data_IF_377189138914
#
_entry.id   IF_377189138914
#
_cell.length_a   1.000
_cell.length_b   1.000
_cell.length_c   1.000
_cell.angle_alpha   90.00
_cell.angle_beta   90.00
_cell.angle_gamma   90.00
#
_symmetry.space_group_name_H-M   'P 1'
#
loop_
_entity.id
_entity.type
_entity.pdbx_description
1 polymer ?
#
# COMPACT_ATOMS: atom_id res chain seq x y z
N UNK A 1 0.13 18.55 -7.22
CA UNK A 1 -0.44 19.66 -7.86
C UNK A 1 -2.33 19.98 -7.93
N UNK A 2 -2.85 21.01 -7.49
CA UNK A 2 -4.21 20.43 -7.24
C UNK A 2 -5.16 21.40 -8.86
N UNK A 3 -5.78 20.27 -9.37
CA UNK A 3 -6.78 20.91 -10.29
C UNK A 3 -8.13 20.63 -10.02
N UNK A 4 -8.93 22.22 -10.12
CA UNK A 4 -10.46 22.37 -9.71
C UNK A 4 -10.43 22.20 -8.29
N UNK A 5 -9.47 21.95 -7.26
CA UNK A 5 -9.69 21.46 -5.91
C UNK A 5 -9.60 19.85 -5.71
N UNK A 6 -9.00 19.15 -6.42
CA UNK A 6 -8.79 18.01 -6.81
C UNK A 6 -7.12 17.68 -6.54
N UNK A 7 -6.51 16.48 -5.47
CA UNK A 7 -5.03 16.83 -5.24
C UNK A 7 -4.25 15.83 -5.62
N UNK A 8 -3.19 15.81 -6.18
CA UNK A 8 -2.84 14.92 -6.43
C UNK A 8 -1.01 14.96 -5.86
N UNK A 9 -0.42 13.95 -4.80
CA UNK A 9 1.18 13.70 -4.67
C UNK A 9 1.44 12.31 -4.96
N UNK A 10 2.91 13.13 -5.69
CA UNK A 10 3.61 11.70 -6.15
C UNK A 10 5.07 12.29 -5.51
N UNK A 11 5.80 11.00 -5.12
CA UNK A 11 7.38 10.94 -5.19
C UNK A 11 8.22 10.43 -6.08
N UNK A 12 9.53 11.25 -5.96
CA UNK A 12 10.07 9.59 -6.61
C UNK A 12 11.75 9.85 -5.62
N UNK A 13 11.99 8.72 -5.34
CA UNK A 13 13.41 8.15 -3.91
C UNK A 13 14.04 7.92 -5.22
N UNK A 14 15.40 8.29 -4.88
CA UNK A 14 16.84 8.43 -4.72
C UNK A 14 17.23 8.99 -6.36
N UNK A 15 16.48 10.06 -6.39
CA UNK A 15 16.87 10.95 -7.87
C UNK A 15 17.48 12.19 -7.43
N UNK A 16 18.41 12.36 -8.47
CA UNK A 16 19.29 13.50 -7.94
C UNK A 16 19.12 14.78 -9.19
N UNK A 17 17.98 14.49 -9.66
CA UNK A 17 17.61 15.50 -10.64
C UNK A 17 16.24 15.88 -10.56
N UNK A 18 15.91 16.87 -10.82
CA UNK A 18 14.42 16.92 -10.76
C UNK A 18 13.67 17.81 -12.08
N UNK A 19 12.30 17.91 -12.03
CA UNK A 19 11.55 18.88 -13.03
C UNK A 19 10.47 19.21 -12.46
N UNK A 20 10.11 20.98 -13.08
CA UNK A 20 9.06 21.39 -12.85
C UNK A 20 7.50 20.29 -12.64
N UNK A 21 6.78 20.73 -11.41
CA UNK A 21 5.33 19.62 -11.38
C UNK A 21 4.52 19.70 -12.19
N UNK A 22 4.16 18.89 -12.90
CA UNK A 22 2.89 18.80 -13.95
C UNK A 22 1.88 18.68 -13.27
N UNK A 23 0.64 19.36 -14.48
CA UNK A 23 -0.31 19.64 -14.14
C UNK A 23 -1.09 19.30 -15.65
N UNK A 24 -2.08 17.94 -15.69
CA UNK A 24 -2.79 17.77 -16.65
C UNK A 24 -4.26 18.12 -16.51
N UNK A 25 -5.12 17.54 -17.40
CA UNK A 25 -6.83 17.58 -17.58
C UNK A 25 -7.26 16.85 -16.08
N UNK A 26 -6.87 15.97 -15.75
CA UNK A 26 -7.54 14.95 -14.72
C UNK A 26 -6.18 14.64 -13.66
N UNK A 27 -7.03 13.93 -12.54
CA UNK A 27 -5.91 13.14 -11.84
C UNK A 27 -4.93 12.18 -12.49
N UNK A 28 -5.95 11.23 -12.90
CA UNK A 28 -5.15 10.29 -13.91
C UNK A 28 -3.93 10.85 -15.02
N UNK A 29 -4.60 11.65 -15.72
CA UNK A 29 -3.52 12.50 -16.82
C UNK A 29 -2.33 12.86 -15.97
N UNK A 30 -2.78 13.53 -14.93
CA UNK A 30 -1.42 13.88 -14.77
C UNK A 30 -0.13 13.15 -13.51
N UNK A 31 -0.53 11.91 -13.21
CA UNK A 31 -0.01 10.60 -12.78
C UNK A 31 0.94 10.43 -13.92
N UNK A 32 0.15 9.77 -15.06
CA UNK A 32 0.49 9.32 -16.12
C UNK A 32 1.87 10.34 -16.69
N UNK A 33 1.32 11.70 -16.50
CA UNK A 33 2.13 12.32 -17.15
C UNK A 33 3.52 12.79 -16.33
N UNK A 34 3.64 12.47 -15.44
CA UNK A 34 4.47 13.00 -14.27
C UNK A 34 5.61 11.67 -14.22
N UNK A 35 5.14 10.31 -14.26
CA UNK A 35 5.18 9.12 -14.33
C UNK A 35 6.48 9.08 -15.78
N UNK A 36 6.01 9.50 -17.06
CA UNK A 36 6.62 9.54 -18.11
C UNK A 36 7.74 10.57 -17.89
N UNK A 37 7.66 11.82 -17.48
CA UNK A 37 8.54 13.43 -16.87
C UNK A 37 9.72 12.19 -16.18
N UNK A 38 9.22 11.58 -15.44
CA UNK A 38 10.65 10.75 -14.18
C UNK A 38 11.05 9.88 -15.04
N UNK A 39 10.49 8.87 -15.96
CA UNK A 39 10.96 7.92 -16.66
C UNK A 39 12.43 8.48 -17.70
N UNK A 40 11.83 9.78 -18.54
CA UNK A 40 12.46 10.46 -19.11
C UNK A 40 13.73 11.07 -18.52
N UNK A 41 13.71 11.85 -17.80
CA UNK A 41 14.77 12.63 -16.45
C UNK A 41 15.37 11.44 -16.15
N UNK A 42 15.51 10.30 -15.62
CA UNK A 42 16.17 9.49 -14.82
C UNK A 42 16.51 8.11 -15.81
N UNK A 43 16.44 8.28 -16.62
CA UNK A 43 16.42 7.48 -18.20
C UNK A 43 18.08 7.03 -17.83
N UNK A 44 19.04 8.18 -17.88
CA UNK A 44 20.18 7.31 -17.74
C UNK A 44 21.04 7.04 -16.11
N UNK A 45 20.31 7.46 -14.98
CA UNK A 45 20.47 6.97 -13.91
C UNK A 45 21.13 5.48 -13.82
N UNK A 46 22.21 5.27 -13.31
CA UNK A 46 22.99 4.13 -12.68
C UNK A 46 22.12 3.47 -11.93
N UNK A 47 21.51 4.64 -10.88
CA UNK A 47 20.89 4.15 -9.70
C UNK A 47 19.39 3.87 -9.81
N UNK A 48 18.83 2.63 -9.33
CA UNK A 48 17.30 2.80 -9.53
C UNK A 48 16.71 3.73 -8.30
N UNK A 49 15.79 4.29 -9.08
CA UNK A 49 14.40 4.94 -8.62
C UNK A 49 13.44 4.34 -8.12
N UNK A 50 12.51 4.86 -7.31
CA UNK A 50 10.88 4.52 -6.80
C UNK A 50 10.23 5.75 -7.18
N UNK A 51 9.00 5.23 -7.89
CA UNK A 51 7.90 6.25 -8.32
C UNK A 51 6.61 5.62 -7.66
N UNK A 52 6.49 6.63 -6.54
CA UNK A 52 5.66 6.27 -5.54
C UNK A 52 4.29 7.58 -5.92
N UNK A 53 3.20 6.71 -5.69
CA UNK A 53 2.03 7.40 -5.67
C UNK A 53 1.29 8.18 -4.16
N UNK A 54 1.68 9.12 -3.62
CA UNK A 54 1.41 9.39 -1.96
C UNK A 54 -0.08 9.23 -1.60
N UNK A 55 -0.36 8.70 -0.77
CA UNK A 55 -1.80 8.78 0.07
C UNK A 55 -2.78 9.15 -0.66
N UNK A 56 -3.13 8.67 -2.13
CA UNK A 56 -4.01 9.10 -2.88
C UNK A 56 -5.55 9.17 -2.25
N UNK A 57 -5.88 8.82 -0.89
CA UNK A 57 -6.91 8.90 -0.61
C UNK A 57 -7.16 10.53 0.32
N UNK A 58 -5.70 11.23 0.57
CA UNK A 58 -5.83 12.75 1.09
C UNK A 58 -6.11 13.65 0.06
N UNK A 59 -6.74 14.65 0.35
CA UNK A 59 -7.64 14.96 1.50
C UNK A 59 -9.27 14.33 0.83
N UNK A 60 -9.42 14.38 0.07
CA UNK A 60 -10.28 14.04 -0.64
C UNK A 60 -10.49 12.90 -1.67
N UNK A 61 -9.65 11.96 -1.97
CA UNK A 61 -9.88 10.89 -2.35
C UNK A 61 -9.91 11.04 -3.68
N UNK A 62 -9.49 11.94 -4.10
CA UNK A 62 -9.76 12.45 -5.76
C UNK A 62 -8.47 11.31 -6.96
N UNK A 63 -7.90 10.16 -6.42
CA UNK A 63 -7.49 9.04 -7.65
C UNK A 63 -8.30 7.56 -6.80
N UNK A 64 -9.11 7.49 -7.41
CA UNK A 64 -10.07 6.05 -7.29
C UNK A 64 -9.32 4.98 -7.99
N UNK A 65 -9.53 3.56 -7.17
CA UNK A 65 -8.58 2.65 -7.70
C UNK A 65 -8.88 2.09 -9.51
N UNK A 66 -9.45 2.66 -9.83
CA UNK A 66 -9.82 2.22 -11.52
C UNK A 66 -8.24 3.22 -12.22
N UNK A 67 -7.95 4.46 -11.57
CA UNK A 67 -6.71 5.08 -12.10
C UNK A 67 -5.46 4.14 -12.12
N UNK A 68 -5.52 3.62 -10.85
CA UNK A 68 -4.10 2.29 -10.90
C UNK A 68 -4.60 1.26 -11.47
N UNK A 69 -5.50 0.87 -11.99
CA UNK A 69 -6.36 -0.45 -12.55
C UNK A 69 -5.98 0.03 -14.28
N UNK A 70 -5.54 0.86 -14.30
CA UNK A 70 -5.46 1.93 -15.84
C UNK A 70 -3.86 1.64 -16.04
N UNK A 71 -3.20 2.47 -14.79
CA UNK A 71 -1.68 2.90 -15.44
C UNK A 71 -1.21 1.97 -14.55
N UNK A 72 -1.04 0.57 -15.10
CA UNK A 72 -0.18 -0.46 -14.65
C UNK A 72 1.38 -0.41 -14.01
N UNK A 73 1.60 0.45 -15.43
CA UNK A 73 3.19 1.19 -15.03
C UNK A 73 3.43 1.69 -13.75
N UNK A 74 2.64 2.18 -12.80
CA UNK A 74 2.72 2.62 -11.34
C UNK A 74 2.85 1.37 -10.67
N UNK A 75 3.69 1.37 -9.95
CA UNK A 75 4.11 -0.28 -8.99
C UNK A 75 4.50 0.16 -7.62
N UNK A 76 3.96 1.60 -7.22
CA UNK A 76 4.23 1.82 -5.69
C UNK A 76 3.08 2.80 -5.24
N UNK A 77 2.36 2.63 -4.65
CA UNK A 77 1.59 3.88 -3.53
C UNK A 77 1.58 3.69 -2.58
N UNK A 78 1.07 4.58 -1.45
CA UNK A 78 0.92 4.63 0.16
C UNK A 78 -0.46 4.28 0.66
N UNK A 79 -0.24 2.81 1.19
CA UNK A 79 -1.10 2.49 2.11
C UNK A 79 -1.62 3.51 3.57
N UNK A 80 -1.16 3.41 3.70
CA UNK A 80 -0.38 4.18 5.47
C UNK A 80 0.39 5.25 5.57
N UNK A 81 -0.52 6.48 5.79
CA UNK A 81 0.68 7.78 6.07
C UNK A 81 -0.13 8.59 6.70
N UNK A 82 0.66 8.80 8.28
CA UNK A 82 0.14 9.22 9.02
C UNK A 82 -1.59 9.27 9.61
N UNK A 83 -1.89 9.51 10.59
CA UNK A 83 -3.47 9.53 10.98
C UNK A 83 -4.60 9.61 9.83
N UNK A 84 -3.92 9.77 8.51
CA UNK A 84 -4.97 10.58 7.66
C UNK A 84 -4.97 9.66 6.54
N UNK A 85 -5.17 8.47 6.28
CA UNK A 85 -5.31 7.19 5.47
C UNK A 85 -6.30 6.36 5.59
N UNK A 86 -7.81 7.01 6.12
CA UNK A 86 -8.58 6.55 6.78
C UNK A 86 -9.92 5.83 5.38
N UNK A 87 -9.37 6.30 4.51
CA UNK A 87 -10.38 6.48 3.09
C UNK A 87 -11.96 7.29 3.00
N UNK A 88 -13.06 7.34 2.78
CA UNK A 88 -14.14 8.67 2.50
C UNK A 88 -15.14 7.40 3.61
N UNK A 89 -15.42 7.87 4.65
CA UNK A 89 -16.18 7.83 5.54
C UNK A 89 -17.95 7.70 5.25
N UNK A 90 -17.77 7.06 4.44
CA UNK A 90 -19.67 6.64 3.32
C UNK A 90 -19.46 5.19 3.31
N UNK A 91 -20.85 5.04 3.60
CA UNK A 91 -21.14 2.97 3.50
C UNK A 91 -21.02 2.85 2.13
N UNK A 92 -20.02 1.87 1.94
CA UNK A 92 -19.85 0.98 0.46
C UNK A 92 -18.66 1.90 0.02
N UNK A 93 -18.10 2.70 0.52
CA UNK A 93 -16.74 3.30 0.51
C UNK A 93 -15.37 2.60 -0.04
N UNK A 94 -14.30 2.51 -0.44
CA UNK A 94 -12.99 1.56 -0.11
C UNK A 94 -12.09 2.28 0.97
N UNK A 95 -11.80 1.11 1.69
CA UNK A 95 -10.31 2.29 2.79
C UNK A 95 -9.47 1.82 1.79
N UNK A 96 -8.04 1.86 3.00
CA UNK A 96 -6.98 1.73 1.97
C UNK A 96 -6.45 0.11 1.46
N UNK A 97 -6.93 -0.47 2.18
CA UNK A 97 -6.99 -2.15 2.06
C UNK A 97 -7.69 -2.48 1.09
N UNK A 98 -9.06 -2.05 0.36
CA UNK A 98 -9.69 -2.38 0.01
C UNK A 98 -9.30 -1.62 -1.85
N UNK A 99 -8.95 -0.72 -1.24
CA UNK A 99 -8.20 0.13 -2.45
C UNK A 99 -7.13 -0.96 -3.00
N UNK A 100 -6.00 -0.79 -2.11
CA UNK A 100 -4.97 -1.70 -2.54
C UNK A 100 -5.66 -3.34 -3.55
N UNK A 101 -6.86 -3.97 -2.90
CA UNK A 101 -7.19 -5.22 -3.24
C UNK A 101 -8.20 -5.40 -4.31
N UNK A 102 -8.90 -4.00 -4.61
CA UNK A 102 -9.30 -4.06 -6.19
C UNK A 102 -8.56 -3.51 -6.97
N UNK A 103 -7.53 -2.79 -7.16
CA UNK A 103 -5.69 -2.28 -8.00
C UNK A 103 -5.47 -3.75 -8.07
N UNK A 104 -5.51 -4.94 -6.94
CA UNK A 104 -4.25 -6.30 -7.68
C UNK A 104 -5.62 -7.18 -7.90
N UNK A 105 -7.09 -7.09 -7.67
CA UNK A 105 -7.79 -8.06 -8.50
C UNK A 105 -7.88 -8.20 -9.90
N UNK A 106 -8.08 -6.35 -10.09
CA UNK A 106 -8.25 -6.40 -11.78
C UNK A 106 -7.00 -6.57 -12.56
N UNK A 107 -5.85 -5.72 -11.58
CA UNK A 107 -4.35 -6.23 -12.40
C UNK A 107 -4.17 -7.75 -12.81
N UNK A 108 -4.27 -8.50 -11.67
CA UNK A 108 -4.03 -10.16 -11.65
C UNK A 108 -4.78 -10.58 -12.31
N UNK A 109 -6.65 -10.71 -12.21
CA UNK A 109 -7.41 -10.88 -13.67
C UNK A 109 -6.69 -10.32 -14.94
N UNK A 110 -6.31 -9.95 -14.90
CA UNK A 110 -5.79 -9.04 -16.36
C UNK A 110 -4.01 -9.54 -16.88
N UNK A 111 -3.05 -10.48 -16.05
CA UNK A 111 -1.44 -10.66 -16.23
C UNK A 111 -1.41 -9.36 -15.79
N UNK A 112 -0.90 -8.40 -15.17
CA UNK A 112 -0.58 -6.90 -15.17
C UNK A 112 -0.03 -6.91 -13.86
N UNK A 113 1.03 -6.16 -14.04
CA UNK A 113 2.26 -6.20 -12.39
C UNK A 113 0.87 -5.84 -11.75
N UNK A 114 1.23 -6.84 -10.01
CA UNK A 114 0.85 -6.40 -9.19
C UNK A 114 0.90 -4.41 -8.58
N UNK A 115 0.28 -4.10 -7.94
CA UNK A 115 0.80 -3.36 -6.63
C UNK A 115 1.46 -3.27 -5.77
N UNK A 116 2.89 -2.75 -5.41
CA UNK A 116 3.25 -2.86 -4.20
C UNK A 116 2.54 -1.89 -3.71
N UNK A 117 2.68 -2.29 -2.18
CA UNK A 117 1.84 -0.66 -1.06
C UNK A 117 3.50 -0.24 -0.40
N UNK A 118 3.70 0.90 0.15
CA UNK A 118 4.54 1.45 0.80
C UNK A 118 4.53 1.83 1.98
N UNK A 119 4.44 2.04 3.30
CA UNK A 119 3.93 2.95 4.56
C UNK A 119 5.48 3.99 4.73
N UNK A 120 4.29 5.05 5.23
CA UNK A 120 5.31 6.29 5.78
C UNK A 120 4.83 7.48 6.57
N UNK A 121 5.06 7.75 7.08
CA UNK A 121 5.09 8.89 8.34
C UNK A 121 4.77 10.43 7.82
N UNK A 122 5.34 10.69 6.74
CA UNK A 122 4.84 12.05 5.77
C UNK A 122 5.11 13.16 7.03
N UNK A 123 5.96 12.93 7.98
CA UNK A 123 6.83 13.53 8.71
C UNK A 123 7.13 15.14 8.53
N UNK A 124 6.01 16.16 9.12
CA UNK A 124 6.44 18.01 9.25
C UNK A 124 7.51 17.95 10.67
N UNK A 125 7.78 17.33 11.36
CA UNK A 125 7.86 17.66 12.38
C UNK A 125 8.96 16.86 13.02
N UNK A 126 10.45 17.27 13.35
CA UNK A 126 11.27 16.06 13.73
C UNK A 126 11.21 16.21 15.18
N UNK A 127 10.49 15.91 15.98
CA UNK A 127 10.77 16.02 17.34
C UNK A 127 11.15 14.43 18.03
N UNK A 128 12.25 14.46 18.65
CA UNK A 128 12.96 13.01 19.07
C UNK A 128 11.59 11.92 20.23
N UNK A 129 11.43 13.04 20.62
CA UNK A 129 10.64 12.64 21.85
C UNK A 129 8.86 13.00 22.21
N UNK A 130 8.45 13.49 21.20
CA UNK A 130 7.39 13.91 21.07
C UNK A 130 6.29 13.13 19.54
N UNK A 131 5.29 12.21 20.49
CA UNK A 131 4.30 11.87 19.62
C UNK A 131 3.52 12.90 19.00
N UNK A 132 3.59 13.55 18.03
CA UNK A 132 2.22 14.00 17.44
C UNK A 132 1.88 14.04 16.11
N UNK A 133 0.93 13.93 15.33
CA UNK A 133 -0.02 14.02 15.03
C UNK A 133 0.81 14.16 13.05
N UNK A 134 1.56 14.67 13.01
CA UNK A 134 2.52 15.45 11.81
C UNK A 134 4.06 14.95 12.15
N UNK A 135 4.50 13.85 13.28
CA UNK A 135 5.28 13.01 13.82
C UNK A 135 6.00 12.14 13.23
N UNK A 136 7.44 11.65 13.08
CA UNK A 136 7.84 10.45 12.62
C UNK A 136 6.85 9.02 13.45
N UNK A 137 6.83 7.93 13.22
CA UNK A 137 6.42 6.42 13.63
C UNK A 137 5.51 6.17 13.51
N UNK A 138 4.41 6.61 12.41
CA UNK A 138 3.11 5.82 11.72
C UNK A 138 3.36 5.40 10.47
N UNK A 139 4.16 4.77 10.06
CA UNK A 139 4.90 3.79 9.54
C UNK A 139 6.05 3.82 8.35
N UNK A 140 6.11 2.65 8.09
CA UNK A 140 7.68 2.41 7.40
C UNK A 140 7.74 1.18 6.75
N UNK A 141 8.93 1.15 5.98
CA UNK A 141 8.64 -0.35 4.98
C UNK A 141 10.11 -1.25 5.43
N UNK A 142 9.92 -2.91 5.91
CA UNK A 142 11.08 -3.16 6.22
C UNK A 142 11.32 -4.10 5.44
N UNK A 143 12.76 -3.62 4.65
CA UNK A 143 12.95 -4.38 3.58
C UNK A 143 13.95 -5.00 3.55
N UNK A 144 13.98 -6.34 3.07
CA UNK A 144 15.11 -7.08 3.07
C UNK A 144 15.52 -7.09 1.75
N UNK A 145 16.98 -6.93 2.31
CA UNK A 145 18.24 -6.42 1.25
C UNK A 145 19.19 -7.42 1.53
N UNK A 146 20.32 -7.31 0.73
CA UNK A 146 21.42 -8.41 1.30
C UNK A 146 22.45 -7.45 1.83
N UNK A 147 22.67 -6.35 1.44
CA UNK A 147 23.35 -5.47 2.05
C UNK A 147 22.52 -3.63 2.61
N UNK A 148 23.38 -2.96 3.66
CA UNK A 148 22.79 -1.65 3.86
C UNK A 148 23.12 -0.76 3.19
N UNK A 149 22.96 -0.85 1.59
CA UNK A 149 22.96 -0.09 0.53
C UNK A 149 22.02 0.33 -0.25
N UNK A 150 22.14 2.27 -0.83
CA UNK A 150 20.73 2.49 -1.21
C UNK A 150 20.48 1.20 -2.60
N UNK A 151 21.53 0.77 -3.41
CA UNK A 151 21.30 -0.39 -4.54
C UNK A 151 20.27 -1.46 -4.29
N UNK A 152 21.04 -1.96 -2.82
CA UNK A 152 19.93 -3.23 -2.75
C UNK A 152 18.80 -2.99 -1.71
N UNK A 153 18.92 -1.70 -1.57
CA UNK A 153 17.02 -1.28 -0.53
C UNK A 153 16.34 -1.29 -2.04
N UNK A 154 16.73 -0.25 -2.83
CA UNK A 154 15.89 0.01 -4.10
C UNK A 154 16.08 -1.50 -4.80
N UNK A 155 16.39 -1.97 -5.15
CA UNK A 155 16.54 -3.43 -5.89
C UNK A 155 15.45 -4.07 -5.37
N UNK A 156 15.50 -4.37 -3.69
CA UNK A 156 14.18 -5.31 -2.76
C UNK A 156 13.07 -4.74 -3.66
N UNK A 157 13.09 -3.35 -2.93
CA UNK A 157 11.54 -3.07 -2.82
C UNK A 157 11.28 -2.99 -4.60
N UNK A 158 11.69 -3.03 -5.96
CA UNK A 158 11.47 -3.14 -7.03
C UNK A 158 10.56 -4.61 -7.24
N UNK A 159 11.67 -5.30 -6.60
CA UNK A 159 10.78 -6.53 -6.73
C UNK A 159 9.88 -7.21 -5.86
N UNK A 160 9.33 -6.19 -5.03
CA UNK A 160 8.72 -6.27 -3.64
C UNK A 160 8.71 -7.15 -2.53
N UNK A 161 10.38 -7.26 -2.29
CA UNK A 161 10.74 -7.90 -1.28
C UNK A 161 11.18 -7.25 0.18
N UNK A 162 10.33 -6.58 0.59
CA UNK A 162 9.61 -5.73 1.94
C UNK A 162 8.19 -6.18 2.13
N UNK A 163 7.93 -5.44 3.54
CA UNK A 163 6.46 -5.37 3.68
C UNK A 163 6.19 -4.29 4.52
N UNK A 164 5.15 -3.34 4.54
CA UNK A 164 4.75 -2.36 5.24
C UNK A 164 4.69 -2.36 7.18
N UNK A 165 5.27 -1.47 7.92
CA UNK A 165 4.87 -1.78 9.57
C UNK A 165 4.78 -0.82 10.14
N UNK A 166 3.53 -0.58 10.75
CA UNK A 166 2.71 0.60 12.00
C UNK A 166 3.77 -0.13 13.28
N UNK A 167 4.40 -0.84 13.46
CA UNK A 167 5.06 -1.24 14.58
C UNK A 167 5.03 -2.90 15.40
N UNK A 168 4.76 -3.42 13.89
CA UNK A 168 5.12 -4.96 13.82
C UNK A 168 6.47 -5.56 13.07
N UNK A 169 7.02 -6.00 13.80
CA UNK A 169 8.22 -6.72 13.35
C UNK A 169 7.91 -8.14 12.78
N UNK A 170 8.26 -8.87 11.12
CA UNK A 170 8.33 -9.84 10.93
C UNK A 170 9.71 -10.05 11.00
N UNK A 171 9.80 -11.75 11.55
CA UNK A 171 11.11 -12.55 11.75
C UNK A 171 11.29 -12.85 9.91
N UNK A 172 9.83 -13.39 9.48
CA UNK A 172 10.75 -13.62 8.14
C UNK A 172 8.85 -13.56 7.59
N UNK A 173 9.36 -13.45 5.96
CA UNK A 173 8.35 -13.56 4.55
C UNK A 173 8.78 -14.28 3.73
N UNK A 174 8.40 -15.37 3.52
CA UNK A 174 8.74 -16.27 2.31
C UNK A 174 7.48 -16.57 1.60
N UNK A 175 7.58 -16.53 -0.10
CA UNK A 175 6.58 -16.89 -0.99
C UNK A 175 7.79 -18.32 -1.42
N UNK A 176 7.21 -19.57 -1.63
CA UNK A 176 7.38 -20.55 -2.51
C UNK A 176 6.88 -20.56 -4.04
N UNK A 177 7.11 -19.95 -5.04
CA UNK A 177 6.08 -19.88 -6.36
C UNK A 177 5.92 -21.38 -6.88
N UNK A 178 6.56 -22.11 -6.71
CA UNK A 178 6.52 -23.90 -6.92
C UNK A 178 5.55 -24.13 -6.61
N UNK A 179 4.98 -23.98 -4.99
CA UNK A 179 4.23 -24.43 -4.67
C UNK A 179 2.81 -23.34 -4.59
N UNK A 180 3.30 -22.17 -4.41
CA UNK A 180 2.49 -20.31 -4.61
C UNK A 180 2.31 -21.16 -2.80
N UNK A 181 2.38 -20.97 -1.77
CA UNK A 181 3.39 -20.83 -0.48
C UNK A 181 3.81 -19.51 0.11
N UNK A 182 2.30 -19.05 0.49
CA UNK A 182 3.04 -18.07 1.35
C UNK A 182 3.12 -18.14 3.17
N UNK A 183 4.10 -18.11 3.33
CA UNK A 183 5.00 -18.09 4.94
C UNK A 183 4.87 -16.79 5.49
N UNK A 184 4.91 -16.66 7.04
CA UNK A 184 4.68 -15.70 7.44
C UNK A 184 5.16 -16.05 9.51
N UNK A 185 6.23 -15.27 9.78
CA UNK A 185 6.83 -15.50 11.04
C UNK A 185 6.80 -14.09 11.69
N UNK A 186 5.99 -14.02 12.38
CA UNK A 186 6.29 -12.67 13.35
C UNK A 186 6.73 -12.89 14.41
N UNK A 187 7.32 -11.57 14.92
CA UNK A 187 8.76 -11.34 16.10
C UNK A 187 8.10 -11.66 17.39
N UNK A 188 8.20 -12.39 18.14
CA UNK A 188 7.01 -12.56 19.74
C UNK A 188 7.43 -10.67 20.28
N UNK A 189 8.39 -10.51 20.24
CA UNK A 189 8.67 -8.78 20.52
C UNK A 189 7.96 -7.42 20.05
N UNK A 190 7.06 -8.39 19.31
CA UNK A 190 5.91 -6.85 18.60
C UNK A 190 4.73 -6.67 19.14
N UNK A 191 4.55 -8.01 19.90
CA UNK A 191 3.51 -7.95 20.67
C UNK A 191 2.65 -9.42 21.11
N UNK A 192 1.39 -9.19 21.84
CA UNK A 192 0.53 -10.15 21.90
C UNK A 192 -0.11 -10.65 21.44
N UNK A 193 -1.08 -11.57 21.33
CA UNK A 193 -2.16 -11.84 20.91
C UNK A 193 -2.63 -11.45 19.15
N UNK A 194 -1.06 -12.24 18.50
CA UNK A 194 -0.97 -12.25 16.80
C UNK A 194 -1.91 -12.61 16.49
N UNK A 195 -2.43 -12.20 15.54
CA UNK A 195 -3.44 -12.71 14.61
C UNK A 195 -2.78 -12.35 13.11
N UNK A 196 -2.51 -13.62 12.40
CA UNK A 196 -1.96 -13.36 10.81
C UNK A 196 -3.63 -13.74 9.93
N UNK A 197 -3.94 -12.50 8.92
CA UNK A 197 -4.63 -12.83 8.02
C UNK A 197 -4.06 -12.58 6.68
N UNK A 198 -4.41 -14.27 6.54
CA UNK A 198 -4.46 -14.06 4.48
C UNK A 198 -5.47 -13.64 3.59
N UNK A 199 -5.31 -12.55 3.02
CA UNK A 199 -6.43 -11.91 2.34
C UNK A 199 -6.22 -12.00 0.81
N UNK A 200 -7.02 -12.21 -0.25
CA UNK A 200 -6.64 -12.42 -1.76
C UNK A 200 -8.28 -11.94 -1.97
N UNK A 201 -8.23 -12.26 -3.81
CA UNK A 201 -9.42 -12.48 -4.31
C UNK A 201 -9.51 -13.17 -5.39
N UNK A 202 -10.90 -14.24 -5.09
CA UNK A 202 -11.21 -15.31 -6.23
C UNK A 202 -11.49 -14.86 -7.85
N UNK A 203 -11.00 -15.34 -8.47
CA UNK A 203 -11.20 -15.41 -10.00
C UNK A 203 -12.84 -14.42 -10.87
N UNK A 204 -13.61 -15.54 -9.85
CA UNK A 204 -15.09 -14.90 -9.79
C UNK A 204 -15.35 -13.91 -9.39
N UNK A 205 -14.72 -12.58 -9.24
CA UNK A 205 -15.00 -11.61 -7.96
C UNK A 205 -16.18 -10.63 -9.24
N UNK A 206 -17.13 -9.99 -8.21
CA UNK A 206 -18.01 -8.97 -9.26
C UNK A 206 -16.98 -8.23 -9.73
N UNK A 207 -17.29 -7.90 -11.19
CA UNK A 207 -16.60 -6.44 -12.00
C UNK A 207 -17.72 -5.48 -11.98
N UNK A 208 -18.98 -5.67 -11.31
CA UNK A 208 -19.58 -4.08 -11.43
C UNK A 208 -19.62 -3.44 -10.12
N UNK A 209 -18.53 -1.96 -10.39
CA UNK A 209 -19.12 -1.07 -9.46
C UNK A 209 -20.32 -0.19 -9.50
N UNK A 210 -20.56 0.36 -8.27
CA UNK A 210 -21.42 1.45 -8.40
C UNK A 210 -20.84 2.98 -7.93
N UNK A 211 -21.76 3.87 -7.81
CA UNK A 211 -21.26 5.46 -7.87
C UNK A 211 -22.09 6.19 -6.39
N UNK A 212 -20.98 6.28 -5.91
CA UNK A 212 -21.54 6.91 -4.52
C UNK A 212 -21.11 8.22 -4.53
N UNK A 213 -22.26 9.21 -4.20
CA UNK A 213 -21.74 10.56 -3.77
C UNK A 213 -21.18 10.63 -2.64
N UNK A 214 -20.24 11.73 -2.01
CA UNK A 214 -19.98 11.94 -0.57
C UNK A 214 -20.45 13.73 -0.59
N UNK A 215 -20.70 14.09 0.60
CA UNK A 215 -20.98 15.47 0.25
C UNK A 215 -19.98 16.69 0.99
N UNK A 216 -18.82 15.97 1.77
CA UNK A 216 -18.02 16.71 2.54
C UNK A 216 -16.13 15.96 1.59
N UNK A 217 -15.48 16.72 0.98
CA UNK A 217 -16.36 17.32 -0.55
C UNK A 217 -17.29 16.78 -0.96
N UNK A 218 -17.83 17.20 -2.47
CA UNK A 218 -18.63 16.65 -2.90
C UNK A 218 -17.57 16.26 -4.06
N UNK A 219 -17.66 14.40 -4.14
CA UNK A 219 -16.78 13.90 -5.31
C UNK A 219 -18.02 12.57 -5.39
N UNK A 220 -17.89 11.90 -6.71
CA UNK A 220 -18.06 10.30 -7.12
C UNK A 220 -16.97 9.36 -6.90
N UNK A 221 -17.38 8.54 -6.57
CA UNK A 221 -16.29 7.36 -5.79
C UNK A 221 -16.85 6.16 -6.50
N UNK A 222 -16.22 5.42 -6.94
CA UNK A 222 -16.47 4.03 -7.04
C UNK A 222 -16.93 3.15 -5.75
N UNK A 223 -17.44 2.44 -5.83
CA UNK A 223 -18.06 1.47 -4.70
C UNK A 223 -17.83 0.00 -5.65
N UNK A 224 -17.02 -1.17 -4.59
CA UNK A 224 -16.78 -2.13 -5.14
C UNK A 224 -17.54 -3.49 -4.31
N UNK A 225 -17.57 -4.57 -5.08
CA UNK A 225 -17.78 -5.45 -4.58
C UNK A 225 -17.04 -6.06 -2.95
N UNK A 226 -17.87 -6.40 -2.15
CA UNK A 226 -17.77 -7.49 -0.94
C UNK A 226 -15.89 -8.45 -1.10
N UNK A 227 -16.60 -9.15 -1.89
CA UNK A 227 -16.05 -10.78 -2.67
C UNK A 227 -14.91 -9.88 -3.12
N UNK A 228 -14.06 -8.73 -3.03
CA UNK A 228 -12.72 -8.53 -3.27
C UNK A 228 -11.81 -8.05 -1.94
N UNK A 229 -10.67 -8.74 -2.05
CA UNK A 229 -9.78 -8.79 -0.75
C UNK A 229 -10.56 -9.17 0.68
N UNK A 230 -10.75 -10.40 -0.14
CA UNK A 230 -11.71 -11.12 1.01
C UNK A 230 -10.33 -11.91 2.10
N UNK A 231 -11.03 -12.20 3.29
CA UNK A 231 -10.12 -13.46 4.05
C UNK A 231 -10.00 -14.47 3.83
N UNK A 232 -8.94 -14.96 3.34
CA UNK A 232 -9.23 -16.58 2.88
C UNK A 232 -8.88 -17.78 3.96
N UNK A 233 -7.83 -17.01 5.41
CA UNK A 233 -7.48 -17.84 6.49
C UNK A 233 -7.27 -17.27 7.80
N UNK A 234 -7.39 -17.10 8.50
CA UNK A 234 -6.76 -16.77 9.71
C UNK A 234 -6.18 -17.46 10.65
N UNK A 235 -5.20 -17.56 11.31
CA UNK A 235 -4.53 -17.86 12.12
C UNK A 235 -4.14 -16.92 13.44
N UNK A 236 -4.33 -17.59 14.43
CA UNK A 236 -4.17 -16.81 15.55
C UNK A 236 -2.82 -17.70 16.39
N UNK A 237 -1.25 -16.64 15.92
CA UNK A 237 -0.48 -16.89 16.60
C UNK A 237 0.71 -16.71 16.01
N UNK A 238 2.02 -16.99 16.41
CA UNK A 238 3.15 -16.52 15.73
C UNK A 238 3.37 -16.83 14.01
N UNK A 239 3.21 -17.78 13.42
CA UNK A 239 3.38 -18.50 12.47
C UNK A 239 2.40 -19.07 11.58
N UNK A 240 2.29 -18.57 10.53
CA UNK A 240 0.79 -19.46 9.63
C UNK A 240 1.38 -19.35 8.32
N UNK A 241 0.67 -20.10 7.24
CA UNK A 241 0.84 -20.40 5.93
C UNK A 241 -0.39 -20.48 4.75
N UNK A 242 -0.48 -20.03 3.82
CA UNK A 242 -1.17 -19.76 2.98
C UNK A 242 -0.74 -20.77 1.31
N UNK A 243 -1.26 -21.71 0.86
CA UNK A 243 -1.22 -22.05 -0.49
C UNK A 243 -2.50 -21.43 -1.33
N UNK A 244 -1.92 -20.99 -2.31
CA UNK A 244 -2.54 -20.14 -3.50
C UNK A 244 -3.62 -21.43 -3.88
N UNK A 245 -5.10 -21.54 -3.63
CA UNK A 245 -5.93 -22.41 -4.43
C UNK A 245 -6.07 -22.05 -6.45
N UNK A 246 -6.84 -22.91 -6.29
CA UNK A 246 -6.80 -22.81 -8.47
C UNK A 246 -7.00 -21.39 -8.76
N UNK A 247 -8.29 -20.85 -7.91
CA UNK A 247 -9.37 -19.81 -8.35
C UNK A 247 -8.79 -18.48 -7.76
N UNK A 248 -7.64 -18.73 -6.83
CA UNK A 248 -7.05 -17.29 -5.68
C UNK A 248 -5.84 -16.64 -7.84
N UNK A 249 -6.23 -15.24 -7.18
CA UNK A 249 -5.26 -14.19 -7.97
C UNK A 249 -4.46 -14.02 -7.24
N UNK A 250 -4.29 -13.77 -6.30
CA UNK A 250 -3.09 -13.26 -5.14
C UNK A 250 -3.93 -13.56 -4.06
N UNK A 251 -2.38 -13.52 -2.84
CA UNK A 251 -2.45 -13.59 -1.43
C UNK A 251 -1.72 -12.20 -0.88
N UNK A 252 -2.28 -11.76 -0.10
CA UNK A 252 -1.17 -10.80 0.39
C UNK A 252 -1.52 -11.45 2.61
N UNK A 253 -0.81 -11.43 3.14
CA UNK A 253 -0.67 -11.10 4.52
C UNK A 253 -1.01 -9.87 5.42
N UNK A 254 -1.75 -9.86 6.28
CA UNK A 254 -2.24 -8.94 7.68
C UNK A 254 -1.65 -9.14 8.49
N UNK A 255 -0.60 -8.96 9.64
CA UNK A 255 -0.79 -9.33 10.83
C UNK A 255 -1.16 -7.87 11.90
N UNK A 256 -1.84 -8.38 12.92
CA UNK A 256 -2.29 -7.56 14.06
C UNK A 256 -1.73 -7.83 15.08
N UNK A 257 -1.41 -7.20 16.14
CA UNK A 257 -0.79 -7.95 17.42
C UNK A 257 -1.73 -7.02 18.70
N UNK A 258 -1.58 -7.60 19.44
CA UNK A 258 -2.33 -6.71 21.02
C UNK A 258 -0.97 -6.46 22.25
N UNK A 259 -1.47 -5.68 22.86
CA UNK A 259 -0.54 -4.97 23.94
C UNK A 259 0.93 -4.65 23.46
N UNK A 260 0.85 -4.33 22.21
CA UNK A 260 2.41 -3.60 21.87
C UNK A 260 2.53 -2.93 22.53
N UNK A 261 3.99 -2.17 22.70
CA UNK A 261 4.52 -1.08 22.98
C UNK A 261 3.67 -0.09 22.47
N UNK A 262 3.78 -0.18 20.64
CA UNK A 262 3.37 0.90 19.70
C UNK A 262 1.66 1.81 19.81
N UNK A 263 0.98 0.53 20.79
CA UNK A 263 -0.69 0.58 21.38
C UNK A 263 -0.53 2.40 21.79
N UNK A 264 1.07 2.62 22.35
CA UNK A 264 1.01 4.12 23.47
C UNK A 264 0.65 5.28 22.12
N UNK A 265 1.14 4.81 20.97
CA UNK A 265 1.13 5.75 19.92
C UNK A 265 0.09 5.77 19.53
N UNK A 266 -1.21 5.09 19.69
CA UNK A 266 -2.61 5.07 19.53
C UNK A 266 -3.42 6.05 20.47
N UNK A 267 -3.19 7.11 20.89
CA UNK A 267 -4.10 8.16 21.66
C UNK A 267 -4.56 8.92 20.43
N UNK A 268 -4.82 8.93 18.93
CA UNK A 268 -5.36 9.15 18.25
C UNK A 268 -6.44 8.17 17.06
N UNK A 269 -6.08 7.00 17.33
CA UNK A 269 -7.13 6.15 17.26
C UNK A 269 -6.63 5.70 15.53
N UNK A 270 -5.61 5.89 15.55
CA UNK A 270 -5.01 5.99 14.32
C UNK A 270 -4.09 4.28 13.90
N UNK A 271 -4.81 3.44 13.81
CA UNK A 271 -4.09 2.26 13.47
C UNK A 271 -3.63 1.26 14.74
N UNK A 272 -4.27 0.23 15.14
CA UNK A 272 -3.91 -1.18 15.69
C UNK A 272 -2.34 -1.23 15.17
N UNK A 273 -1.60 -2.16 15.67
CA UNK A 273 -0.34 -2.03 15.46
C UNK A 273 -0.05 -3.39 14.72
N UNK A 274 0.36 -3.61 13.01
CA UNK A 274 0.11 -4.22 11.63
C UNK A 274 0.77 -4.10 11.11
N UNK A 275 1.51 -5.00 10.36
CA UNK A 275 2.14 -5.36 8.97
C UNK A 275 1.45 -5.71 7.84
N UNK A 276 1.92 -5.64 7.06
CA UNK A 276 0.81 -6.45 5.54
C UNK A 276 2.56 -6.48 4.86
N UNK A 277 2.12 -7.36 3.88
CA UNK A 277 2.98 -8.07 3.29
C UNK A 277 2.39 -8.03 1.44
N UNK A 278 3.38 -7.82 0.82
CA UNK A 278 3.08 -7.38 -0.73
C UNK A 278 2.38 -8.68 -1.27
N UNK A 279 1.69 -8.29 -2.07
CA UNK A 279 0.55 -9.32 -2.80
C UNK A 279 1.44 -10.38 -3.67
N UNK A 280 1.52 -11.55 -3.32
CA UNK A 280 1.91 -12.57 -4.22
C UNK A 280 0.92 -13.21 -4.72
N UNK A 281 1.31 -13.86 -6.70
CA UNK A 281 0.69 -14.75 -7.38
C UNK A 281 1.56 -15.34 -7.76
N UNK A 282 0.96 -16.81 -8.56
CA UNK A 282 1.90 -18.32 -9.14
C UNK A 282 2.18 -17.69 -10.30
#
# INVERSE_FOLDING_TARGET
SSLDGMQVHMNFINVKSWFPYIRKEDPAATVNATMLAGEKEYADNEEPYLFILNHPQWPYYDISPEVLVKLDRVRFWELTNNPRSAGPSVEGAWDPEKYWDVVNAYRTANNKPVLWSTGSDDAHSIYPNAVCKDGPFFGWNMVRAEELTTRAIMESMLRGDFYVSTGVTLKDVQFCKETGTLKVSVDPASGEGVKIEFIGTKKTFGRKSEIIETEKPKRKIDSYPENIGVVLKTVDGLEGEYTLQQDDLYVRARVTVTGSEYEKFNKYELLMPCAWTQPYTK
#
